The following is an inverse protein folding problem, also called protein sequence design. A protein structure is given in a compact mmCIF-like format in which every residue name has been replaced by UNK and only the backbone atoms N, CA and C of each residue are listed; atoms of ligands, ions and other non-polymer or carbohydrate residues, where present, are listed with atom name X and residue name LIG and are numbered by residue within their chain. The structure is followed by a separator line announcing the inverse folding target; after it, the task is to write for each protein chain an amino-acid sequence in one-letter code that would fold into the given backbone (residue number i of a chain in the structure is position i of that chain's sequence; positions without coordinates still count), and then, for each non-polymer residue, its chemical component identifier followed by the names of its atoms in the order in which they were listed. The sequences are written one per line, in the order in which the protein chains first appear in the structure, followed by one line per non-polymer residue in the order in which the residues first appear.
data_IF_855395213880
#
_entry.id   IF_855395213880
#
_cell.length_a   1.000
_cell.length_b   1.000
_cell.length_c   1.000
_cell.angle_alpha   90.00
_cell.angle_beta   90.00
_cell.angle_gamma   90.00
#
_symmetry.space_group_name_H-M   'P 1'
#
loop_
_entity.id
_entity.type
_entity.pdbx_description
1 polymer ?
#
# COMPACT_ATOMS: atom_id res chain seq x y z
N UNK A 1 -10.28 37.58 43.74
CA UNK A 1 -10.26 35.96 43.66
C UNK A 1 -11.64 36.04 42.48
N UNK A 2 -11.22 35.42 41.60
CA UNK A 2 -9.98 34.96 40.79
C UNK A 2 -10.75 34.13 40.08
N UNK A 3 -11.85 34.55 38.98
CA UNK A 3 -12.56 33.31 38.20
C UNK A 3 -11.94 33.14 36.81
N UNK A 4 -11.50 31.88 36.39
CA UNK A 4 -11.09 31.55 34.94
C UNK A 4 -11.18 30.64 34.94
N UNK A 5 -11.87 30.08 33.66
CA UNK A 5 -11.60 28.32 33.61
C UNK A 5 -10.48 28.19 32.73
N UNK A 6 -9.81 26.57 32.89
CA UNK A 6 -8.21 26.36 32.43
C UNK A 6 -8.47 25.61 31.16
N UNK A 7 -7.86 26.66 30.12
CA UNK A 7 -8.06 26.21 29.04
C UNK A 7 -6.60 25.01 28.97
N UNK A 8 -6.63 24.11 28.52
CA UNK A 8 -5.89 23.19 28.62
C UNK A 8 -5.79 23.23 26.76
N UNK A 9 -4.21 23.54 26.43
CA UNK A 9 -3.20 23.30 25.17
C UNK A 9 -4.16 22.35 24.59
N UNK A 10 -4.61 22.36 23.53
CA UNK A 10 -4.52 21.27 22.12
C UNK A 10 -4.10 22.12 20.88
N UNK A 11 -2.63 22.37 20.54
CA UNK A 11 -2.13 22.99 19.70
C UNK A 11 -0.80 22.76 19.51
N UNK A 12 -0.58 22.15 18.12
CA UNK A 12 -0.20 21.65 17.49
C UNK A 12 -1.13 20.69 15.90
N UNK A 13 -1.74 20.81 14.84
CA UNK A 13 -1.83 20.01 13.96
C UNK A 13 -3.39 21.06 13.16
N UNK A 14 -2.38 22.01 12.69
CA UNK A 14 -3.51 23.24 12.15
C UNK A 14 -2.65 23.83 11.09
N UNK A 15 -2.01 23.98 10.24
CA UNK A 15 -1.45 23.67 8.79
C UNK A 15 -0.83 23.49 7.77
N UNK A 16 -2.17 23.19 7.09
CA UNK A 16 -2.00 22.01 5.77
C UNK A 16 -3.23 22.39 4.42
N UNK A 17 -4.52 22.12 5.57
CA UNK A 17 -5.95 22.33 4.78
C UNK A 17 -6.84 23.69 4.09
N UNK A 18 -5.13 24.14 4.27
CA UNK A 18 -6.15 25.76 4.35
C UNK A 18 -6.17 26.91 2.73
N UNK A 19 -5.05 26.05 1.58
CA UNK A 19 -4.68 26.32 0.71
C UNK A 19 -4.79 25.78 -0.85
N UNK A 20 -6.11 24.97 -0.61
CA UNK A 20 -6.64 24.40 -2.60
C UNK A 20 -7.82 25.27 -2.48
N UNK A 21 -8.55 26.16 -1.99
CA UNK A 21 -9.91 26.37 -2.29
C UNK A 21 -9.91 27.64 -2.77
N UNK A 22 -8.77 28.38 -3.43
CA UNK A 22 -9.03 30.13 -3.51
C UNK A 22 -8.11 30.21 -4.90
N UNK A 23 -8.39 29.47 -5.95
CA UNK A 23 -8.07 30.01 -7.86
C UNK A 23 -9.06 29.17 -8.46
N UNK A 24 -10.16 29.62 -8.20
CA UNK A 24 -11.30 29.66 -9.42
C UNK A 24 -11.82 30.68 -9.26
N UNK A 25 -12.41 31.48 -10.44
CA UNK A 25 -12.92 32.51 -10.29
C UNK A 25 -12.17 33.95 -11.01
N UNK A 26 -11.39 34.61 -11.86
CA UNK A 26 -12.08 35.74 -12.38
C UNK A 26 -10.76 35.86 -13.89
N UNK A 27 -11.17 35.62 -14.80
CA UNK A 27 -10.95 36.99 -16.05
C UNK A 27 -11.82 37.09 -16.85
N UNK A 28 -12.75 37.79 -16.96
CA UNK A 28 -13.23 38.02 -18.24
C UNK A 28 -12.16 38.11 -19.76
N UNK A 29 -12.39 38.01 -20.89
CA UNK A 29 -12.07 38.28 -22.01
C UNK A 29 -12.27 39.95 -22.92
N UNK A 30 -11.48 40.54 -22.77
CA UNK A 30 -10.98 41.59 -23.25
C UNK A 30 -10.74 41.59 -24.36
N UNK A 31 -10.87 42.09 -25.60
CA UNK A 31 -10.17 42.28 -26.59
C UNK A 31 -9.25 43.34 -26.80
N UNK A 32 -8.32 42.89 -27.23
CA UNK A 32 -6.79 43.90 -27.16
C UNK A 32 -6.05 43.66 -28.92
N UNK A 33 -6.69 43.85 -29.99
CA UNK A 33 -5.86 44.66 -31.08
C UNK A 33 -4.55 43.73 -31.22
N UNK A 34 -4.00 42.87 -32.31
CA UNK A 34 -2.68 43.16 -33.30
C UNK A 34 -1.90 44.91 -33.00
N UNK A 35 -0.63 44.30 -33.12
CA UNK A 35 0.00 45.62 -33.65
C UNK A 35 1.51 45.05 -33.18
N UNK A 36 2.31 45.09 -34.97
CA UNK A 36 3.84 44.47 -34.80
C UNK A 36 4.77 45.68 -34.75
N UNK A 37 5.94 45.29 -33.95
CA UNK A 37 7.11 45.93 -34.69
C UNK A 37 8.22 45.91 -34.03
N UNK A 38 9.08 44.95 -33.79
CA UNK A 38 10.80 45.51 -34.16
C UNK A 38 11.08 46.70 -32.97
N UNK A 39 11.74 46.17 -32.12
CA UNK A 39 13.39 46.60 -31.25
C UNK A 39 13.86 45.87 -30.63
N UNK A 40 15.51 46.05 -30.71
CA UNK A 40 16.35 45.08 -29.83
C UNK A 40 16.78 46.35 -28.60
N UNK A 41 17.13 46.17 -27.47
CA UNK A 41 17.74 46.39 -26.45
C UNK A 41 17.41 46.15 -25.06
N UNK A 42 18.12 46.14 -24.01
CA UNK A 42 17.82 46.62 -22.78
C UNK A 42 17.41 45.06 -21.90
N UNK A 43 18.04 44.90 -20.97
CA UNK A 43 17.69 43.39 -19.79
C UNK A 43 16.62 43.77 -19.07
N UNK A 44 16.34 42.97 -18.52
CA UNK A 44 15.46 42.53 -17.50
C UNK A 44 16.51 41.03 -16.36
N UNK A 45 16.72 41.30 -15.54
CA UNK A 45 17.08 40.54 -14.59
C UNK A 45 16.21 40.02 -13.79
N UNK A 46 15.37 39.21 -14.98
CA UNK A 46 13.83 38.30 -13.67
C UNK A 46 14.99 36.78 -13.21
N UNK A 47 14.35 37.06 -12.00
CA UNK A 47 14.80 36.34 -10.99
C UNK A 47 13.26 36.16 -10.75
N UNK A 48 12.53 35.12 -11.42
CA UNK A 48 11.40 34.44 -11.22
C UNK A 48 11.79 32.98 -10.33
N UNK A 49 12.26 32.71 -9.30
CA UNK A 49 12.32 31.62 -8.76
C UNK A 49 10.79 31.03 -8.79
N UNK A 50 10.36 30.50 -9.72
CA UNK A 50 9.33 29.42 -9.82
C UNK A 50 9.30 28.39 -10.00
N UNK A 51 10.65 27.58 -9.15
CA UNK A 51 10.91 26.13 -8.64
C UNK A 51 10.01 25.12 -9.03
N UNK A 52 8.95 25.20 -9.60
CA UNK A 52 8.27 23.98 -9.98
C UNK A 52 9.60 22.95 -9.79
N UNK A 53 9.52 22.05 -8.42
CA UNK A 53 10.46 20.89 -8.57
C UNK A 53 9.70 19.73 -9.57
N UNK A 54 10.50 19.62 -10.93
CA UNK A 54 10.74 19.07 -11.88
C UNK A 54 11.18 17.51 -11.05
N UNK A 55 10.76 16.59 -10.86
CA UNK A 55 11.21 15.62 -10.13
C UNK A 55 11.94 14.82 -11.54
N UNK A 56 13.07 14.71 -11.30
CA UNK A 56 13.68 14.53 -12.66
C UNK A 56 13.39 12.88 -12.60
N UNK A 57 13.59 12.24 -13.66
CA UNK A 57 13.74 10.37 -13.63
C UNK A 57 14.81 9.66 -12.71
N UNK A 58 15.59 10.72 -12.32
CA UNK A 58 16.67 10.13 -11.98
C UNK A 58 16.19 10.51 -9.76
N UNK A 59 15.04 10.87 -9.51
CA UNK A 59 14.35 10.82 -8.14
C UNK A 59 13.67 9.43 -8.15
N UNK A 60 13.40 8.70 -8.86
CA UNK A 60 12.39 7.27 -8.43
C UNK A 60 13.95 6.50 -8.50
N UNK A 61 13.09 5.94 -6.88
CA UNK A 61 14.07 4.88 -6.75
C UNK A 61 14.44 3.78 -7.57
N UNK A 62 15.65 3.52 -7.65
CA UNK A 62 16.28 2.33 -8.35
C UNK A 62 16.10 0.91 -8.33
N UNK A 63 16.11 0.12 -8.91
CA UNK A 63 15.53 -1.16 -9.00
C UNK A 63 15.54 -2.01 -7.90
N UNK A 64 17.47 -1.95 -7.86
CA UNK A 64 18.46 -2.74 -6.74
C UNK A 64 17.49 -2.08 -5.44
N UNK A 65 17.84 -0.85 -5.18
CA UNK A 65 17.53 -0.01 -3.70
C UNK A 65 15.93 -0.45 -3.40
N UNK A 66 14.93 -0.20 -4.10
CA UNK A 66 13.30 -1.01 -4.05
C UNK A 66 13.13 -2.44 -3.33
N UNK A 67 14.53 -3.43 -4.38
CA UNK A 67 14.79 -5.09 -3.86
C UNK A 67 15.48 -4.67 -2.67
N UNK A 68 16.21 -4.01 -2.11
CA UNK A 68 16.83 -4.24 -1.14
C UNK A 68 16.35 -3.72 -0.17
N UNK A 69 15.75 -2.76 -0.40
CA UNK A 69 14.66 -2.39 1.01
C UNK A 69 13.82 -2.88 1.13
N UNK A 70 12.75 -3.37 0.80
CA UNK A 70 11.78 -4.53 0.36
C UNK A 70 12.17 -5.47 1.24
N UNK A 71 13.33 -6.00 0.85
CA UNK A 71 13.60 -7.49 1.24
C UNK A 71 13.77 -7.28 2.60
N UNK A 72 14.40 -6.34 2.60
CA UNK A 72 15.26 -6.01 4.44
C UNK A 72 13.90 -5.63 5.48
N UNK A 73 12.81 -5.17 5.01
CA UNK A 73 11.74 -4.83 5.27
C UNK A 73 10.92 -6.32 5.74
N UNK A 74 11.25 -7.46 4.71
CA UNK A 74 10.15 -8.07 4.42
C UNK A 74 11.20 -8.83 5.29
N UNK A 75 12.30 -9.36 5.50
CA UNK A 75 13.21 -10.34 6.00
C UNK A 75 13.04 -9.96 7.66
N UNK A 76 12.94 -8.69 7.99
CA UNK A 76 12.86 -8.04 9.41
C UNK A 76 11.47 -8.65 9.63
N UNK A 77 10.57 -8.94 8.89
CA UNK A 77 9.30 -9.53 9.61
C UNK A 77 9.16 -10.41 10.21
N UNK A 78 10.02 -11.51 8.89
CA UNK A 78 10.11 -13.10 9.20
C UNK A 78 11.04 -13.07 10.80
N UNK A 79 12.19 -12.53 10.80
CA UNK A 79 12.89 -12.66 12.36
C UNK A 79 11.67 -11.94 13.11
N UNK A 80 11.05 -10.75 13.29
CA UNK A 80 10.16 -10.56 13.97
C UNK A 80 8.71 -11.19 14.27
N UNK A 81 8.41 -12.33 13.19
CA UNK A 81 7.56 -13.82 13.48
C UNK A 81 8.06 -14.73 14.33
N UNK A 82 9.35 -14.39 14.19
CA UNK A 82 10.37 -15.98 14.72
C UNK A 82 10.69 -15.50 16.08
N UNK A 83 10.67 -14.24 16.32
CA UNK A 83 11.30 -13.54 17.67
C UNK A 83 9.49 -13.27 18.70
N UNK A 84 8.85 -12.90 17.97
CA UNK A 84 7.02 -13.27 18.98
C UNK A 84 6.64 -14.62 18.92
N UNK A 85 7.14 -15.60 17.83
CA UNK A 85 6.53 -17.13 18.01
C UNK A 85 7.16 -17.35 19.33
N UNK A 86 8.41 -17.27 19.64
CA UNK A 86 9.17 -18.11 20.57
C UNK A 86 8.78 -16.90 22.26
N UNK A 87 8.70 -16.05 22.18
CA UNK A 87 8.15 -14.95 22.99
C UNK A 87 6.78 -15.75 23.44
N UNK A 88 5.61 -15.51 22.75
CA UNK A 88 4.73 -16.32 22.99
C UNK A 88 4.05 -17.64 22.79
N UNK A 89 5.12 -18.56 23.06
CA UNK A 89 5.05 -19.91 22.94
C UNK A 89 4.38 -20.53 21.56
N UNK A 90 4.66 -20.01 20.34
CA UNK A 90 4.00 -20.01 19.18
C UNK A 90 4.78 -20.43 18.22
N UNK A 91 4.58 -21.87 17.87
CA UNK A 91 5.25 -22.25 16.52
C UNK A 91 4.63 -21.35 14.94
N UNK A 92 5.86 -20.38 14.54
CA UNK A 92 5.33 -19.87 13.40
C UNK A 92 4.35 -20.74 11.74
N UNK A 93 5.18 -22.00 12.14
CA UNK A 93 4.82 -22.38 10.69
C UNK A 93 3.91 -24.07 11.21
N UNK A 94 3.46 -24.12 12.27
CA UNK A 94 2.45 -24.95 12.90
C UNK A 94 1.77 -25.62 12.21
N UNK A 95 0.97 -24.47 11.52
CA UNK A 95 -0.49 -25.10 10.50
C UNK A 95 0.17 -24.95 9.11
N UNK A 96 1.56 -25.07 8.13
CA UNK A 96 2.20 -24.75 7.04
C UNK A 96 1.98 -26.42 7.16
N UNK A 97 1.13 -26.96 5.98
CA UNK A 97 0.78 -28.39 5.17
C UNK A 97 0.88 -28.39 3.96
N UNK A 98 1.85 -29.45 3.81
CA UNK A 98 1.77 -29.44 1.62
C UNK A 98 1.23 -30.60 1.51
N UNK A 99 -0.16 -30.23 1.18
CA UNK A 99 -1.06 -31.22 0.56
C UNK A 99 -1.84 -30.81 -0.37
N UNK A 100 -2.48 -31.69 -1.65
CA UNK A 100 -2.90 -31.05 -2.78
C UNK A 100 -4.29 -30.39 -2.50
N UNK A 101 -4.82 -30.24 -1.41
CA UNK A 101 -6.09 -29.81 -1.05
C UNK A 101 -5.78 -28.74 -0.78
N UNK A 102 -5.02 -28.53 0.17
CA UNK A 102 -4.39 -27.05 0.33
C UNK A 102 -4.05 -26.39 -0.60
N UNK A 103 -3.31 -26.80 -1.61
CA UNK A 103 -2.47 -25.61 -2.65
C UNK A 103 -3.99 -25.88 -4.11
N UNK A 104 -4.83 -26.82 -3.79
CA UNK A 104 -6.03 -26.18 -4.64
C UNK A 104 -6.53 -25.16 -4.09
N UNK A 105 -7.32 -24.90 -2.09
CA UNK A 105 -8.11 -24.30 -2.01
C UNK A 105 -7.13 -22.83 -1.75
N UNK A 106 -5.86 -22.79 -1.87
CA UNK A 106 -5.11 -21.69 -2.42
C UNK A 106 -5.58 -21.20 -3.75
N UNK A 107 -4.92 -21.52 -4.24
CA UNK A 107 -5.39 -21.55 -6.31
C UNK A 107 -6.84 -20.55 -6.40
N UNK A 108 -7.66 -21.44 -5.49
CA UNK A 108 -8.91 -20.90 -5.74
C UNK A 108 -9.44 -19.75 -4.72
N UNK A 109 -8.72 -19.41 -3.45
CA UNK A 109 -9.01 -18.20 -2.96
C UNK A 109 -7.94 -17.19 -3.14
N UNK A 110 -6.77 -17.67 -4.53
CA UNK A 110 -6.41 -16.32 -4.84
C UNK A 110 -7.04 -15.67 -5.75
N UNK A 111 -8.22 -16.19 -6.00
CA UNK A 111 -9.49 -15.95 -7.22
C UNK A 111 -9.72 -14.58 -6.90
N UNK A 112 -10.51 -14.79 -5.80
CA UNK A 112 -11.12 -13.60 -5.49
C UNK A 112 -11.13 -12.02 -5.06
N UNK A 113 -9.17 -12.11 -4.30
CA UNK A 113 -8.31 -11.13 -4.27
C UNK A 113 -7.60 -10.34 -6.19
N UNK A 114 -7.12 -11.44 -6.80
CA UNK A 114 -7.07 -10.77 -7.82
C UNK A 114 -8.03 -10.60 -8.88
N UNK A 115 -9.51 -10.80 -8.51
CA UNK A 115 -10.61 -10.07 -9.33
C UNK A 115 -10.69 -9.14 -8.38
N UNK A 116 -10.81 -8.55 -7.08
CA UNK A 116 -10.29 -7.77 -6.36
C UNK A 116 -10.21 -6.20 -6.81
N UNK A 117 -8.30 -6.77 -7.17
CA UNK A 117 -7.05 -6.00 -7.86
C UNK A 117 -7.68 -5.67 -9.15
N UNK A 118 -8.19 -6.65 -9.81
CA UNK A 118 -8.66 -6.30 -11.38
C UNK A 118 -9.81 -5.57 -11.51
N UNK A 119 -10.99 -5.31 -10.17
CA UNK A 119 -11.98 -5.04 -10.23
C UNK A 119 -11.47 -2.71 -9.79
N UNK A 120 -11.04 -3.13 -9.27
CA UNK A 120 -9.86 -1.69 -8.99
C UNK A 120 -9.26 -0.81 -9.87
N UNK A 121 -7.98 -1.93 -10.89
CA UNK A 121 -8.03 -1.34 -11.59
C UNK A 121 -8.85 -1.11 -12.73
N UNK A 122 -9.62 -1.47 -13.18
CA UNK A 122 -10.70 -1.02 -14.28
C UNK A 122 -11.51 -0.07 -13.56
N UNK A 123 -11.91 0.11 -12.54
CA UNK A 123 -13.23 0.99 -12.70
C UNK A 123 -12.77 2.26 -12.17
N UNK A 124 -13.69 3.01 -12.77
CA UNK A 124 -13.71 4.78 -12.81
C UNK A 124 -14.22 5.33 -11.40
N UNK A 125 -14.73 4.73 -10.43
CA UNK A 125 -15.46 5.15 -9.28
C UNK A 125 -13.69 5.96 -8.49
N UNK A 126 -14.36 6.84 -7.79
CA UNK A 126 -13.44 7.97 -7.04
C UNK A 126 -12.46 7.39 -6.48
N UNK A 127 -13.20 6.16 -5.50
CA UNK A 127 -12.14 5.21 -4.57
C UNK A 127 -11.18 4.45 -5.60
N UNK A 128 -11.80 3.89 -6.88
CA UNK A 128 -10.78 2.97 -7.76
C UNK A 128 -9.69 3.56 -8.21
N UNK A 129 -10.17 4.61 -8.16
CA UNK A 129 -8.77 5.75 -9.11
C UNK A 129 -8.09 6.35 -8.01
N UNK A 130 -8.43 6.85 -6.97
CA UNK A 130 -7.48 7.64 -5.78
C UNK A 130 -6.29 6.16 -5.16
N UNK A 131 -6.99 5.14 -4.85
CA UNK A 131 -5.99 3.69 -4.60
C UNK A 131 -4.90 3.70 -5.96
N UNK A 132 -5.24 3.42 -6.91
CA UNK A 132 -4.43 2.89 -8.30
C UNK A 132 -3.99 3.73 -8.41
N UNK A 133 -4.22 5.79 -8.28
CA UNK A 133 -2.81 6.27 -8.42
C UNK A 133 -1.94 6.41 -6.85
N UNK A 134 -2.47 6.28 -6.00
CA UNK A 134 -1.38 5.80 -4.64
C UNK A 134 -0.41 4.84 -4.99
N UNK A 135 -0.76 3.69 -6.03
CA UNK A 135 -0.48 2.36 -6.10
C UNK A 135 0.92 3.54 -7.53
N UNK A 136 0.43 3.71 -8.29
CA UNK A 136 1.20 3.75 -9.21
C UNK A 136 2.06 5.00 -9.11
N UNK A 137 1.76 5.74 -8.26
CA UNK A 137 2.70 6.70 -7.84
C UNK A 137 3.91 6.45 -7.02
N UNK A 138 3.49 5.58 -5.63
CA UNK A 138 4.35 4.76 -5.39
C UNK A 138 5.17 3.71 -5.19
N UNK A 139 4.58 2.45 -5.91
CA UNK A 139 5.59 1.69 -6.64
C UNK A 139 5.22 1.41 -8.32
N UNK A 140 4.81 2.66 -8.97
CA UNK A 140 4.43 2.18 -10.42
C UNK A 140 6.08 2.25 -11.04
N UNK A 141 6.93 3.39 -10.58
CA UNK A 141 8.17 3.71 -11.13
C UNK A 141 9.47 2.41 -10.73
N UNK A 142 9.41 2.19 -9.52
CA UNK A 142 10.28 0.63 -9.24
C UNK A 142 9.78 -0.48 -9.38
N UNK A 143 8.46 -0.82 -9.85
CA UNK A 143 8.24 -1.96 -10.31
C UNK A 143 7.98 -2.29 -11.85
N UNK A 144 7.76 -0.68 -12.58
CA UNK A 144 8.36 -1.21 -13.93
C UNK A 144 9.52 -1.76 -14.56
N UNK A 145 10.32 -0.91 -13.63
CA UNK A 145 12.24 -1.23 -14.14
C UNK A 145 12.07 -2.75 -13.53
N UNK A 146 11.80 -3.35 -12.71
CA UNK A 146 11.86 -4.67 -12.15
C UNK A 146 11.95 -5.91 -13.32
N UNK A 147 12.38 -7.24 -12.89
CA UNK A 147 12.62 -8.06 -14.29
C UNK A 147 10.92 -8.97 -13.43
N UNK A 148 10.29 -9.60 -14.34
CA UNK A 148 9.39 -10.21 -13.77
C UNK A 148 9.56 -11.39 -12.45
N UNK A 149 11.16 -11.98 -12.77
CA UNK A 149 11.12 -12.93 -11.45
C UNK A 149 11.35 -11.82 -10.27
N UNK A 150 11.66 -10.75 -10.57
CA UNK A 150 12.25 -10.28 -9.55
C UNK A 150 10.65 -10.10 -8.22
N UNK A 151 9.35 -9.61 -9.18
CA UNK A 151 8.43 -9.69 -8.59
C UNK A 151 7.67 -10.67 -8.38
N UNK A 152 7.55 -12.07 -8.93
CA UNK A 152 7.39 -13.66 -8.37
C UNK A 152 8.42 -13.57 -6.83
N UNK A 153 9.91 -13.40 -7.05
CA UNK A 153 10.20 -13.36 -5.86
C UNK A 153 10.10 -12.42 -4.92
N UNK A 154 9.48 -11.08 -5.18
CA UNK A 154 8.95 -10.23 -4.25
C UNK A 154 7.62 -10.46 -3.29
N UNK A 155 6.31 -10.91 -4.06
CA UNK A 155 5.56 -11.87 -4.02
C UNK A 155 5.32 -12.67 -3.09
N UNK A 156 6.37 -13.67 -3.26
CA UNK A 156 6.43 -14.44 -1.96
C UNK A 156 7.22 -14.32 -1.13
N UNK A 157 8.04 -13.25 -1.18
CA UNK A 157 8.63 -12.82 0.44
C UNK A 157 7.60 -12.13 0.81
N UNK A 158 6.58 -11.25 0.50
CA UNK A 158 5.41 -10.15 0.71
C UNK A 158 4.99 -11.70 1.77
N UNK A 159 4.18 -12.49 0.87
CA UNK A 159 2.86 -13.44 1.10
C UNK A 159 3.39 -14.65 2.66
N UNK A 160 5.14 -14.88 2.52
CA UNK A 160 5.60 -15.76 3.09
C UNK A 160 5.88 -14.94 4.74
N UNK A 161 6.47 -13.54 4.65
CA UNK A 161 6.89 -12.89 5.24
C UNK A 161 5.56 -12.67 6.51
N UNK A 162 4.66 -11.80 5.69
CA UNK A 162 3.50 -11.12 6.41
C UNK A 162 2.14 -12.11 7.12
N UNK A 163 2.07 -13.19 6.36
CA UNK A 163 1.14 -13.78 6.73
C UNK A 163 2.12 -15.23 8.01
N UNK A 164 3.12 -14.92 8.16
CA UNK A 164 4.11 -15.52 8.96
C UNK A 164 3.77 -15.14 10.10
N UNK A 165 3.68 -13.52 9.93
CA UNK A 165 3.44 -12.80 11.55
C UNK A 165 2.19 -12.51 12.09
N UNK A 166 1.66 -12.53 11.14
CA UNK A 166 0.16 -12.02 11.32
C UNK A 166 -1.04 -13.63 11.20
N UNK A 167 -0.49 -13.95 10.73
CA UNK A 167 -1.77 -15.44 11.01
C UNK A 167 -0.95 -16.84 11.50
N UNK A 168 0.28 -16.86 11.31
CA UNK A 168 1.23 -18.28 12.22
C UNK A 168 1.14 -17.48 13.27
N UNK A 169 1.99 -15.94 13.73
CA UNK A 169 2.03 -16.36 15.39
C UNK A 169 0.92 -15.12 15.66
N UNK A 170 0.49 -13.37 15.46
CA UNK A 170 -0.60 -12.84 16.12
C UNK A 170 -1.45 -13.67 16.59
N UNK A 171 -2.18 -14.17 15.47
CA UNK A 171 -3.25 -14.61 15.38
C UNK A 171 -3.50 -15.90 16.30
N UNK A 172 -2.47 -16.71 16.04
CA UNK A 172 -2.28 -17.97 16.94
C UNK A 172 -2.39 -17.65 18.50
N UNK A 173 -1.36 -16.66 18.44
CA UNK A 173 -1.39 -15.95 19.68
C UNK A 173 -2.51 -15.72 20.59
N UNK A 174 -3.41 -14.89 19.85
CA UNK A 174 -4.31 -14.42 20.64
C UNK A 174 -5.92 -15.47 20.69
N UNK A 175 -5.52 -16.80 19.80
CA UNK A 175 -6.80 -17.42 19.47
C UNK A 175 -6.41 -18.15 21.18
N UNK A 176 -5.47 -18.09 21.82
CA UNK A 176 -6.16 -18.82 22.96
C UNK A 176 -7.00 -18.51 23.81
N UNK A 177 -6.91 -17.01 23.60
CA UNK A 177 -8.72 -16.48 24.50
C UNK A 177 -10.07 -15.95 23.35
N UNK A 178 -9.65 -16.09 22.30
CA UNK A 178 -10.72 -15.70 21.68
C UNK A 178 -10.19 -16.39 20.15
N UNK A 179 -11.15 -17.00 19.70
CA UNK A 179 -10.83 -17.18 17.72
C UNK A 179 -10.93 -15.72 17.08
N UNK A 180 -12.16 -15.37 17.35
CA UNK A 180 -13.32 -14.45 16.93
C UNK A 180 -12.49 -13.02 17.60
N UNK A 181 -11.78 -12.56 19.08
CA UNK A 181 -11.31 -11.70 19.26
C UNK A 181 -9.96 -11.41 18.24
N UNK A 182 -9.19 -13.05 18.39
CA UNK A 182 -7.71 -13.10 17.23
C UNK A 182 -7.68 -12.64 16.03
N UNK A 183 -8.56 -12.92 15.14
CA UNK A 183 -9.44 -12.41 14.26
C UNK A 183 -9.49 -11.15 14.05
N UNK A 184 -10.71 -10.71 14.80
CA UNK A 184 -10.65 -9.20 14.69
C UNK A 184 -8.96 -8.19 14.68
N UNK A 185 -8.65 -8.80 15.91
CA UNK A 185 -7.39 -8.07 16.81
C UNK A 185 -6.31 -7.89 15.46
N UNK A 186 -6.04 -9.42 15.17
CA UNK A 186 -5.16 -9.84 14.16
C UNK A 186 -5.48 -8.78 12.39
N UNK A 187 -6.60 -8.72 12.37
CA UNK A 187 -6.83 -7.53 10.76
C UNK A 187 -6.97 -6.11 11.33
N UNK A 188 -7.23 -6.35 12.51
CA UNK A 188 -7.09 -4.51 13.01
C UNK A 188 -5.63 -4.38 13.11
N UNK A 189 -4.57 -4.90 13.42
CA UNK A 189 -3.00 -4.31 13.37
C UNK A 189 -2.67 -4.54 11.73
N UNK A 190 -3.27 -5.68 11.15
CA UNK A 190 -2.79 -6.15 9.63
C UNK A 190 -3.17 -4.34 9.11
N UNK A 191 -4.76 -3.80 9.37
CA UNK A 191 -4.95 -2.46 8.37
C UNK A 191 -4.15 -1.55 9.22
N UNK A 192 -3.89 -1.35 10.27
CA UNK A 192 -2.76 -0.04 10.93
C UNK A 192 -1.86 -0.28 10.61
N UNK A 193 -0.95 -1.03 10.23
CA UNK A 193 0.37 -0.82 9.54
C UNK A 193 0.41 -0.54 8.06
N UNK A 194 -0.58 -1.13 7.25
CA UNK A 194 -1.01 -0.18 5.86
C UNK A 194 -1.94 0.76 6.15
N UNK A 195 -1.98 1.74 6.70
CA UNK A 195 -2.67 2.57 6.46
C UNK A 195 -2.05 4.22 6.31
N UNK A 196 -1.80 3.82 5.02
CA UNK A 196 -1.17 5.28 4.39
C UNK A 196 -2.03 6.20 3.85
N UNK A 197 -3.38 5.68 3.57
CA UNK A 197 -4.49 6.19 3.46
C UNK A 197 -6.06 5.64 4.23
N UNK A 198 -6.68 6.17 4.71
CA UNK A 198 -7.87 5.71 5.46
C UNK A 198 -8.35 4.39 4.80
N UNK A 199 -8.53 5.17 3.24
CA UNK A 199 -9.47 3.92 2.26
C UNK A 199 -8.60 2.60 2.18
N UNK A 200 -6.93 2.53 1.88
CA UNK A 200 -6.22 1.71 1.87
C UNK A 200 -6.06 0.96 3.29
N UNK A 201 -6.22 1.75 4.36
CA UNK A 201 -6.08 0.58 5.72
C UNK A 201 -7.57 -0.11 5.75
N UNK A 202 -8.49 0.28 5.46
CA UNK A 202 -10.35 -0.61 5.07
C UNK A 202 -9.93 -2.02 4.37
N UNK A 203 -9.27 -1.31 3.03
CA UNK A 203 -8.94 -2.74 1.91
C UNK A 203 -8.46 -3.33 2.83
N UNK A 204 -6.83 -3.29 3.50
CA UNK A 204 -5.69 -3.87 3.68
C UNK A 204 -7.03 -4.79 4.63
N UNK A 205 -7.61 -4.52 5.79
CA UNK A 205 -8.11 -5.21 6.68
C UNK A 205 -9.41 -6.00 6.51
N UNK A 206 -9.71 -5.80 5.46
CA UNK A 206 -10.77 -6.93 4.47
C UNK A 206 -10.15 -7.43 3.90
N UNK A 207 -9.06 -7.88 3.37
CA UNK A 207 -8.40 -8.67 2.66
C UNK A 207 -7.54 -9.62 3.79
N UNK A 208 -7.33 -8.69 5.06
CA UNK A 208 -6.64 -9.77 5.96
C UNK A 208 -7.61 -10.31 6.40
N UNK A 209 -9.18 -9.86 6.81
CA UNK A 209 -10.00 -10.70 7.00
C UNK A 209 -10.34 -11.79 6.35
N UNK A 210 -10.60 -11.64 4.75
CA UNK A 210 -10.66 -12.55 4.03
C UNK A 210 -9.59 -13.22 4.21
N UNK A 211 -8.03 -13.14 4.45
CA UNK A 211 -7.15 -14.38 4.36
C UNK A 211 -7.21 -14.85 5.82
N UNK A 212 -7.64 -14.64 7.21
CA UNK A 212 -8.15 -15.23 8.29
C UNK A 212 -9.08 -16.22 7.91
N UNK A 213 -10.15 -16.11 7.41
CA UNK A 213 -11.01 -16.88 7.12
C UNK A 213 -10.59 -17.93 5.80
N UNK A 214 -10.39 -17.87 5.18
CA UNK A 214 -9.36 -19.16 4.10
C UNK A 214 -8.20 -19.92 4.98
N UNK A 215 -7.76 -19.66 5.59
CA UNK A 215 -7.19 -20.32 6.29
C UNK A 215 -7.46 -20.83 7.58
N UNK A 216 -8.95 -20.47 8.25
CA UNK A 216 -9.91 -21.40 9.05
C UNK A 216 -11.14 -22.24 8.99
N UNK A 217 -11.83 -21.69 7.34
CA UNK A 217 -12.23 -22.22 7.04
C UNK A 217 -12.23 -23.79 6.24
N UNK A 218 -11.06 -24.25 6.02
CA UNK A 218 -10.06 -25.14 5.93
C UNK A 218 -10.43 -25.83 6.89
N UNK A 219 -10.82 -27.57 6.94
CA UNK A 219 -10.34 -28.18 8.01
C UNK A 219 -9.51 -29.29 7.23
N UNK A 220 -8.21 -29.55 8.43
CA UNK A 220 -7.77 -28.48 9.15
C UNK A 220 -6.91 -27.52 8.45
N UNK A 221 -6.64 -26.32 9.87
CA UNK A 221 -6.50 -24.92 9.00
C UNK A 221 -5.02 -24.74 8.50
N UNK A 222 -4.88 -23.99 7.67
CA UNK A 222 -3.55 -24.52 6.39
C UNK A 222 -2.89 -22.92 6.51
N UNK A 223 -2.38 -22.47 6.39
CA UNK A 223 -1.16 -21.11 6.57
C UNK A 223 -0.73 -20.87 5.19
N UNK A 224 -0.25 -22.31 4.35
CA UNK A 224 -0.26 -22.47 3.35
C UNK A 224 -1.59 -21.57 1.97
N UNK A 225 -2.23 -21.55 2.50
CA UNK A 225 -3.68 -20.89 2.13
C UNK A 225 -3.61 -19.81 2.02
N UNK A 226 -3.41 -18.78 2.84
CA UNK A 226 -3.23 -17.27 2.97
C UNK A 226 -1.66 -16.76 2.23
N UNK A 227 -1.05 -17.50 2.71
CA UNK A 227 0.14 -17.27 2.42
C UNK A 227 0.40 -17.29 0.24
N UNK A 228 -0.33 -18.29 0.01
CA UNK A 228 -0.28 -18.49 -1.83
C UNK A 228 -1.26 -17.04 -2.43
N UNK A 229 -2.32 -17.30 -1.71
CA UNK A 229 -3.63 -15.95 -2.02
C UNK A 229 -2.81 -15.07 -1.61
N UNK A 230 -2.11 -14.61 -0.77
CA UNK A 230 -1.64 -13.06 -0.49
C UNK A 230 -0.17 -12.65 -1.90
N UNK A 231 0.22 -13.55 -1.80
CA UNK A 231 1.63 -13.76 -2.80
C UNK A 231 1.04 -13.81 -4.15
N UNK A 232 -0.32 -14.07 -4.32
CA UNK A 232 -0.64 -14.52 -6.01
C UNK A 232 -1.10 -13.37 -6.45
N UNK A 233 -2.26 -12.69 -5.35
CA UNK A 233 -3.14 -11.22 -5.65
C UNK A 233 -1.43 -10.11 -5.62
N UNK A 234 -0.57 -10.31 -4.78
CA UNK A 234 0.31 -9.14 -4.95
C UNK A 234 1.31 -9.24 -6.40
N UNK A 235 1.60 -10.64 -6.72
CA UNK A 235 1.97 -9.93 -7.90
C UNK A 235 1.36 -9.73 -9.67
N UNK A 236 0.06 -10.73 -9.31
CA UNK A 236 -0.94 -9.95 -9.79
C UNK A 236 -1.46 -8.51 -10.18
N UNK A 237 -1.33 -7.80 -8.47
CA UNK A 237 -1.20 -6.31 -8.50
C UNK A 237 -0.17 -5.48 -8.95
N UNK A 238 1.03 -6.18 -8.99
CA UNK A 238 2.13 -5.91 -9.69
C UNK A 238 2.00 -5.51 -11.38
N UNK A 239 2.03 -6.71 -11.15
CA UNK A 239 1.58 -6.80 -12.90
C UNK A 239 0.90 -5.81 -13.75
N UNK A 240 -0.92 -5.62 -12.67
CA UNK A 240 -1.65 -4.42 -13.09
C UNK A 240 -0.97 -3.20 -13.46
N UNK A 241 -0.10 -3.16 -12.08
CA UNK A 241 0.75 -1.62 -12.11
C UNK A 241 1.74 -1.42 -12.94
N UNK A 242 2.30 -2.45 -12.82
CA UNK A 242 3.48 -2.60 -14.29
C UNK A 242 2.87 -2.09 -15.43
N UNK A 243 1.78 -2.80 -16.18
CA UNK A 243 1.13 -2.97 -17.84
C UNK A 243 0.52 -1.33 -17.81
N UNK A 244 0.08 -0.85 -16.14
CA UNK A 244 -0.38 0.60 -16.81
C UNK A 244 1.07 1.40 -16.40
N UNK A 245 2.11 1.34 -15.86
CA UNK A 245 3.22 2.40 -15.52
C UNK A 245 3.89 1.94 -16.91
N UNK A 246 4.11 1.19 -17.75
CA UNK A 246 4.64 0.98 -19.12
C UNK A 246 3.49 1.90 -20.63
N UNK A 247 2.46 1.93 -20.07
CA UNK A 247 1.96 2.99 -21.46
C UNK A 247 1.57 3.92 -20.85
N UNK A 248 2.37 4.81 -19.67
CA UNK A 248 1.94 5.94 -19.39
C UNK A 248 3.78 6.83 -19.74
N UNK A 249 4.84 5.91 -20.10
CA UNK A 249 6.30 6.05 -20.42
C UNK A 249 6.19 5.74 -22.39
#
# INVERSE_FOLDING_TARGET
MGGGPAHGRWCVIGSLAGQIHRVRQKSPCGACRMRNANSWGSGCNDQLGGGALVTTPEDAMQRDQFLNLAGAFQGGLVLLAVLLGWLFDVNPWQYVAWDARSWLWAGLATLPLCSLSLLLDWSEWKLARDLRELWLSTLGPAVAQCRWWDLVLLSLLVGVSEELLFRGVVQMALARWSVVGAVLLTNALFALVHAVTPAYAVLAGLVGLYLSLVMILVEPPNLLIPVVAHAGCDLFSFWCIRRRQQRLL
#
